data_IF_385615380267
#
_entry.id   IF_385615380267
#
_cell.length_a   1.000
_cell.length_b   1.000
_cell.length_c   1.000
_cell.angle_alpha   90.00
_cell.angle_beta   90.00
_cell.angle_gamma   90.00
#
_symmetry.space_group_name_H-M   'P 1'
#
loop_
_entity.id
_entity.type
_entity.pdbx_description
1 polymer ?
#
# COMPACT_ATOMS: atom_id res chain seq x y z
N UNK A 1 -12.08 8.42 -58.40
CA UNK A 1 -12.27 7.54 -57.21
C UNK A 1 -11.76 7.64 -55.71
N UNK A 2 -11.35 8.24 -54.76
CA UNK A 2 -10.67 9.06 -53.75
C UNK A 2 -11.17 7.94 -52.60
N UNK A 3 -9.81 7.20 -52.29
CA UNK A 3 -10.03 6.36 -51.27
C UNK A 3 -10.48 6.51 -49.95
N UNK A 4 -11.59 5.84 -49.01
CA UNK A 4 -11.93 6.22 -48.05
C UNK A 4 -11.14 5.70 -46.86
N UNK A 5 -10.72 6.84 -45.88
CA UNK A 5 -9.72 6.72 -45.02
C UNK A 5 -10.90 5.78 -44.09
N UNK A 6 -9.45 4.58 -44.15
CA UNK A 6 -10.38 3.54 -43.08
C UNK A 6 -10.16 3.82 -41.52
N UNK A 7 -11.00 4.20 -40.86
CA UNK A 7 -10.79 4.41 -39.34
C UNK A 7 -9.72 3.85 -38.54
N UNK A 8 -8.58 4.66 -38.11
CA UNK A 8 -7.86 3.99 -37.13
C UNK A 8 -8.42 2.77 -35.83
N UNK A 9 -8.30 2.18 -35.72
CA UNK A 9 -8.55 1.41 -34.13
C UNK A 9 -8.89 1.93 -33.03
N UNK A 10 -9.74 2.28 -32.66
CA UNK A 10 -9.36 3.32 -31.30
C UNK A 10 -9.46 1.96 -30.35
N UNK A 11 -8.28 2.79 -29.52
CA UNK A 11 -8.01 1.36 -28.53
C UNK A 11 -9.35 0.82 -27.85
N UNK A 12 -9.25 -0.37 -27.31
CA UNK A 12 -10.80 -0.86 -26.56
C UNK A 12 -10.79 0.11 -25.41
N UNK A 13 -11.63 0.24 -24.94
CA UNK A 13 -12.03 1.12 -23.54
C UNK A 13 -11.24 0.48 -22.35
N UNK A 14 -11.44 -0.86 -22.18
CA UNK A 14 -11.09 -1.73 -21.10
C UNK A 14 -9.42 -1.43 -20.71
N UNK A 15 -8.70 -1.07 -22.30
CA UNK A 15 -7.20 -1.53 -22.21
C UNK A 15 -6.87 0.37 -21.11
N UNK A 16 -7.28 1.28 -21.50
CA UNK A 16 -7.30 2.55 -21.12
C UNK A 16 -7.47 2.47 -19.51
N UNK A 17 -8.64 1.53 -18.72
CA UNK A 17 -9.05 1.97 -17.52
C UNK A 17 -7.73 1.05 -16.83
N UNK A 18 -7.51 -0.08 -17.33
CA UNK A 18 -6.37 -1.15 -16.62
C UNK A 18 -5.38 -0.06 -16.72
N UNK A 19 -4.77 0.82 -17.76
CA UNK A 19 -3.51 1.62 -17.65
C UNK A 19 -3.98 2.31 -16.56
N UNK A 20 -5.05 3.03 -16.49
CA UNK A 20 -5.11 4.42 -15.45
C UNK A 20 -5.35 3.42 -13.89
N UNK A 21 -5.50 2.14 -13.27
CA UNK A 21 -5.32 1.55 -12.36
C UNK A 21 -4.15 1.62 -11.76
N UNK A 22 -3.18 0.91 -13.48
CA UNK A 22 -1.56 0.60 -13.31
C UNK A 22 -0.93 1.96 -12.69
N UNK A 23 -1.04 3.36 -13.00
CA UNK A 23 -0.84 4.22 -13.13
C UNK A 23 -0.93 4.68 -11.22
N UNK A 24 -2.14 4.66 -11.03
CA UNK A 24 -2.77 5.21 -9.82
C UNK A 24 -2.00 4.09 -8.70
N UNK A 25 -1.89 3.16 -9.06
CA UNK A 25 -1.58 2.31 -7.86
C UNK A 25 0.19 2.22 -7.64
N UNK A 26 0.94 2.32 -9.29
CA UNK A 26 2.05 2.40 -9.05
C UNK A 26 2.17 3.93 -8.24
N UNK A 27 1.99 5.23 -8.84
CA UNK A 27 1.49 6.17 -7.99
C UNK A 27 1.23 6.23 -6.65
N UNK A 28 0.49 5.58 -6.16
CA UNK A 28 0.05 5.38 -4.65
C UNK A 28 1.07 4.61 -4.19
N UNK A 29 2.24 3.59 -4.65
CA UNK A 29 3.17 2.88 -4.34
C UNK A 29 4.51 4.08 -4.20
N UNK A 30 4.80 4.27 -4.89
CA UNK A 30 5.82 5.57 -5.24
C UNK A 30 5.74 6.69 -4.04
N UNK A 31 4.70 7.23 -4.08
CA UNK A 31 4.28 8.40 -2.96
C UNK A 31 4.38 7.87 -1.70
N UNK A 32 3.50 6.63 -1.37
CA UNK A 32 3.19 5.99 -0.27
C UNK A 32 4.64 5.58 0.48
N UNK A 33 5.49 5.28 -0.32
CA UNK A 33 6.76 4.18 -0.04
C UNK A 33 7.88 5.48 0.17
N UNK A 34 7.85 6.56 -0.40
CA UNK A 34 8.80 7.59 -0.04
C UNK A 34 8.35 8.37 1.16
N UNK A 35 7.02 8.47 1.32
CA UNK A 35 6.57 9.26 2.44
C UNK A 35 6.98 8.72 3.49
N UNK A 36 6.68 7.00 3.80
CA UNK A 36 6.71 6.30 4.64
C UNK A 36 8.75 6.23 4.54
N UNK A 37 9.12 6.31 4.06
CA UNK A 37 10.79 5.95 4.25
C UNK A 37 11.17 7.39 4.69
N UNK A 38 10.79 8.75 4.51
CA UNK A 38 11.13 9.85 4.85
C UNK A 38 10.87 9.70 6.37
N UNK A 39 9.32 9.54 6.90
CA UNK A 39 9.16 9.41 8.24
C UNK A 39 9.69 8.39 8.79
N UNK A 40 9.92 7.37 8.52
CA UNK A 40 11.24 6.71 9.34
C UNK A 40 12.61 7.34 9.71
N UNK A 41 13.01 7.99 8.65
CA UNK A 41 14.53 8.61 8.41
C UNK A 41 14.13 9.73 9.55
N UNK A 42 13.21 10.42 9.60
CA UNK A 42 12.92 11.86 10.25
C UNK A 42 12.94 11.10 11.74
N UNK A 43 11.93 9.96 12.23
CA UNK A 43 12.29 9.48 13.17
C UNK A 43 13.33 8.84 13.92
N UNK A 44 14.15 7.86 13.14
CA UNK A 44 15.70 7.86 13.46
C UNK A 44 16.54 8.90 13.70
N UNK A 45 16.29 10.05 12.97
CA UNK A 45 17.19 11.43 13.22
C UNK A 45 16.81 12.24 14.33
N UNK A 46 15.25 11.62 15.05
CA UNK A 46 14.99 12.69 15.81
C UNK A 46 14.80 12.04 17.27
N UNK A 47 15.16 10.54 17.01
CA UNK A 47 16.04 9.75 18.17
C UNK A 47 16.97 9.95 18.80
N UNK A 48 18.19 10.79 17.98
CA UNK A 48 19.85 10.43 18.18
C UNK A 48 20.11 11.58 18.77
N UNK A 49 19.18 12.42 19.39
CA UNK A 49 19.11 13.53 20.29
C UNK A 49 18.18 14.04 20.98
N UNK A 50 18.88 15.21 21.73
CA UNK A 50 17.31 16.07 22.81
C UNK A 50 17.07 17.41 22.63
N UNK A 51 17.66 17.89 21.63
CA UNK A 51 17.15 19.01 21.03
C UNK A 51 16.48 19.39 20.32
N UNK A 52 15.64 20.83 21.02
CA UNK A 52 14.04 21.13 20.14
C UNK A 52 13.69 21.30 18.76
N UNK A 53 14.71 21.11 18.35
CA UNK A 53 14.99 21.07 16.54
C UNK A 53 14.70 19.44 16.23
N UNK A 54 15.03 18.53 17.15
CA UNK A 54 15.27 17.07 16.93
C UNK A 54 13.96 16.27 17.49
N UNK A 55 13.43 16.84 18.64
CA UNK A 55 11.86 16.81 18.53
C UNK A 55 10.91 16.79 17.90
N UNK A 56 11.13 18.42 17.53
CA UNK A 56 10.15 18.92 16.42
C UNK A 56 10.36 17.72 14.44
N UNK A 57 11.80 17.63 14.58
CA UNK A 57 11.93 16.34 13.33
C UNK A 57 11.24 15.10 13.54
N UNK A 58 11.34 14.46 14.83
CA UNK A 58 10.65 13.40 15.34
C UNK A 58 8.88 13.52 15.23
N UNK A 59 8.34 14.70 15.28
CA UNK A 59 7.06 14.94 15.52
C UNK A 59 6.58 15.13 13.92
N UNK A 60 7.52 15.47 13.21
CA UNK A 60 6.78 15.42 11.66
C UNK A 60 6.98 14.12 11.19
N UNK A 61 7.76 13.55 11.87
CA UNK A 61 8.15 11.81 11.27
C UNK A 61 6.50 11.43 11.56
N UNK A 62 6.34 11.28 12.74
CA UNK A 62 4.71 10.73 13.77
C UNK A 62 3.49 11.04 12.29
N UNK A 63 3.38 12.58 12.64
CA UNK A 63 2.72 13.17 11.73
C UNK A 63 2.56 12.77 10.38
N UNK A 64 3.83 12.38 9.77
CA UNK A 64 3.97 11.49 8.13
C UNK A 64 3.23 10.44 8.30
N UNK A 65 3.48 9.58 9.27
CA UNK A 65 3.09 8.18 9.57
C UNK A 65 1.62 7.98 9.73
N UNK A 66 1.07 9.20 10.38
CA UNK A 66 -0.54 9.06 10.88
C UNK A 66 -1.40 9.67 9.86
N UNK A 67 -0.85 10.32 9.01
CA UNK A 67 -1.92 10.66 7.61
C UNK A 67 -1.70 9.32 6.55
N UNK A 68 -0.60 8.72 6.46
CA UNK A 68 -0.20 7.81 5.68
C UNK A 68 -1.66 6.67 5.13
N UNK A 69 -2.21 6.65 6.54
CA UNK A 69 -3.36 5.45 6.15
C UNK A 69 -4.80 6.12 5.47
N UNK A 70 -5.01 7.46 5.84
CA UNK A 70 -5.81 8.49 4.93
C UNK A 70 -5.39 8.37 3.71
N UNK A 71 -3.93 8.42 3.37
CA UNK A 71 -3.67 8.87 1.94
C UNK A 71 -4.10 7.67 1.25
N UNK A 72 -3.64 6.37 1.52
CA UNK A 72 -3.57 4.75 1.17
C UNK A 72 -5.29 5.03 0.59
N UNK A 73 -6.20 4.98 2.05
CA UNK A 73 -7.80 4.63 1.99
C UNK A 73 -8.16 5.62 0.64
N UNK A 74 -7.56 7.06 0.59
CA UNK A 74 -8.07 7.90 -0.33
C UNK A 74 -7.83 7.30 -1.98
N UNK A 75 -6.67 6.90 -2.10
CA UNK A 75 -6.31 6.31 -3.84
C UNK A 75 -6.83 5.18 -3.81
N UNK A 76 -7.27 4.31 -2.63
CA UNK A 76 -7.24 3.01 -3.10
C UNK A 76 -8.79 2.91 -3.38
N UNK A 77 -9.78 3.97 -2.71
CA UNK A 77 -11.29 4.04 -2.86
C UNK A 77 -11.16 4.50 -4.51
N UNK A 78 -10.33 5.37 -4.98
CA UNK A 78 -10.17 5.82 -6.21
C UNK A 78 -9.89 4.84 -7.00
N UNK A 79 -9.14 3.98 -6.81
CA UNK A 79 -8.39 2.55 -7.65
C UNK A 79 -9.63 1.63 -7.31
N UNK A 80 -10.55 1.81 -6.60
CA UNK A 80 -11.67 0.58 -6.77
C UNK A 80 -12.59 1.05 -7.43
N UNK A 81 -13.15 2.08 -7.87
CA UNK A 81 -13.85 2.79 -8.44
C UNK A 81 -13.79 2.77 -9.52
N UNK A 82 -12.37 2.20 -10.45
CA UNK A 82 -11.97 2.18 -11.43
C UNK A 82 -11.43 1.07 -12.14
N UNK A 83 -11.89 0.13 -11.02
CA UNK A 83 -11.58 -1.56 -11.15
C UNK A 83 -12.74 -2.15 -11.83
N UNK A 84 -12.30 -3.31 -12.99
CA UNK A 84 -13.16 -4.13 -13.42
C UNK A 84 -13.45 -4.95 -11.94
N UNK A 85 -14.17 -5.87 -12.32
CA UNK A 85 -15.14 -6.81 -11.11
C UNK A 85 -13.90 -7.54 -10.85
N UNK A 86 -13.35 -8.16 -12.02
CA UNK A 86 -12.37 -9.19 -11.41
C UNK A 86 -11.09 -9.05 -10.23
N UNK A 87 -10.57 -7.74 -11.11
CA UNK A 87 -9.30 -7.20 -10.07
C UNK A 87 -9.49 -6.69 -9.02
N UNK A 88 -11.19 -6.40 -8.82
CA UNK A 88 -11.18 -5.50 -7.62
C UNK A 88 -12.10 -7.21 -6.77
N UNK A 89 -12.31 -8.73 -7.25
CA UNK A 89 -12.26 -9.59 -6.21
C UNK A 89 -11.18 -10.26 -6.11
N UNK A 90 -10.06 -10.03 -6.92
CA UNK A 90 -8.78 -10.56 -6.73
C UNK A 90 -8.09 -9.49 -5.77
N UNK A 91 -8.23 -8.31 -5.67
CA UNK A 91 -7.40 -7.65 -4.67
C UNK A 91 -8.94 -7.72 -3.00
N UNK A 92 -9.87 -8.01 -3.08
CA UNK A 92 -10.10 -7.98 -1.76
C UNK A 92 -9.87 -9.17 -0.90
N UNK A 93 -9.74 -10.75 -1.81
CA UNK A 93 -9.11 -11.89 -1.74
C UNK A 93 -7.66 -11.63 -1.06
N UNK A 94 -7.02 -10.87 -2.12
CA UNK A 94 -5.27 -10.33 -1.23
C UNK A 94 -5.62 -9.39 0.19
N UNK A 95 -6.51 -8.60 -0.08
CA UNK A 95 -6.88 -8.11 1.12
C UNK A 95 -6.73 -8.77 2.54
N UNK A 96 -8.23 -9.85 2.48
CA UNK A 96 -8.77 -10.66 3.44
C UNK A 96 -7.53 -12.12 4.04
N UNK A 97 -6.63 -12.31 3.17
CA UNK A 97 -5.41 -12.85 3.48
C UNK A 97 -4.14 -11.63 4.32
N UNK A 98 -4.26 -10.28 3.97
CA UNK A 98 -3.07 -9.76 4.58
C UNK A 98 -3.67 -9.49 5.83
N UNK A 99 -4.89 -9.11 5.79
CA UNK A 99 -5.78 -8.86 7.08
C UNK A 99 -5.62 -9.74 8.17
N UNK A 100 -5.75 -11.38 7.57
CA UNK A 100 -5.65 -12.60 8.90
C UNK A 100 -4.47 -12.75 9.07
N UNK A 101 -3.67 -12.28 8.58
CA UNK A 101 -1.77 -12.59 8.86
C UNK A 101 -1.79 -11.46 9.56
N UNK A 102 -1.85 -10.30 9.39
CA UNK A 102 -1.65 -8.84 10.27
C UNK A 102 -2.54 -9.27 11.73
N UNK A 103 -3.82 -9.60 11.76
CA UNK A 103 -4.17 -9.99 13.17
C UNK A 103 -3.63 -10.99 13.67
N UNK A 104 -3.10 -12.32 13.31
CA UNK A 104 -2.23 -13.45 13.61
C UNK A 104 -0.79 -13.06 14.44
N UNK A 105 -0.18 -12.17 13.55
CA UNK A 105 0.60 -11.66 14.33
C UNK A 105 0.52 -10.70 14.74
N UNK A 106 -0.17 -9.50 14.60
CA UNK A 106 -0.68 -8.40 15.89
C UNK A 106 -0.85 -9.22 17.41
N UNK A 107 -1.93 -10.41 17.28
CA UNK A 107 -2.39 -11.08 18.48
C UNK A 107 -1.40 -11.47 19.32
N UNK A 108 0.00 -12.64 18.44
CA UNK A 108 1.03 -13.20 18.76
C UNK A 108 1.92 -12.20 19.57
N UNK A 109 2.40 -11.28 18.70
CA UNK A 109 3.24 -10.00 19.45
C UNK A 109 2.57 -9.24 20.49
N UNK A 110 1.22 -8.99 20.83
CA UNK A 110 0.61 -8.81 22.16
C UNK A 110 0.84 -9.61 23.12
N UNK A 111 0.15 -11.15 22.91
CA UNK A 111 0.67 -11.98 24.16
C UNK A 111 1.96 -12.15 24.37
N UNK A 112 3.31 -12.01 23.64
CA UNK A 112 4.58 -12.10 23.58
C UNK A 112 5.02 -10.59 24.50
N UNK A 113 4.74 -9.41 24.10
CA UNK A 113 5.28 -8.03 24.89
C UNK A 113 3.63 -8.60 26.61
N UNK A 114 3.36 -9.14 26.69
CA UNK A 114 2.52 -9.21 28.10
C UNK A 114 3.72 -11.00 29.09
N UNK A 115 4.19 -11.49 27.79
CA UNK A 115 5.30 -12.41 28.75
C UNK A 115 6.66 -11.81 28.75
N UNK A 116 7.05 -11.22 27.60
CA UNK A 116 8.58 -10.43 27.72
C UNK A 116 8.70 -8.85 28.01
N UNK A 117 7.93 -8.39 28.47
CA UNK A 117 7.67 -7.38 28.71
C UNK A 117 8.66 -6.32 27.74
N UNK A 118 8.35 -6.76 26.30
CA UNK A 118 9.08 -5.69 25.43
C UNK A 118 7.72 -5.30 24.57
N UNK A 119 8.40 -3.40 24.12
CA UNK A 119 7.15 -2.66 23.39
C UNK A 119 6.98 -3.38 21.74
N UNK A 120 6.36 -3.35 21.41
CA UNK A 120 6.28 -3.71 19.97
C UNK A 120 6.55 -2.98 19.46
N UNK A 121 7.39 -2.15 18.19
CA UNK A 121 6.82 -0.55 17.58
C UNK A 121 5.96 -1.00 17.00
N UNK A 122 5.41 0.10 16.31
CA UNK A 122 4.24 0.08 15.96
C UNK A 122 4.17 -0.17 14.06
N UNK A 123 5.40 -0.06 13.80
CA UNK A 123 6.14 -0.09 12.70
C UNK A 123 6.09 -1.53 11.93
N UNK A 124 6.31 -2.28 12.58
CA UNK A 124 6.11 -3.75 12.85
C UNK A 124 4.94 -4.06 12.28
N UNK A 125 4.03 -3.67 12.79
CA UNK A 125 2.49 -3.99 11.87
C UNK A 125 2.22 -3.17 11.22
N UNK A 126 2.69 -2.46 10.47
CA UNK A 126 2.71 -1.86 8.91
C UNK A 126 3.53 -2.92 8.48
N UNK A 127 4.74 -3.14 8.26
CA UNK A 127 5.61 -3.98 7.65
C UNK A 127 4.99 -5.32 7.11
N UNK A 128 4.35 -5.77 7.97
CA UNK A 128 3.58 -6.89 7.95
C UNK A 128 2.63 -7.22 7.05
N UNK A 129 1.32 -6.41 7.19
CA UNK A 129 -0.01 -6.12 6.54
C UNK A 129 0.71 -5.66 5.41
N UNK A 130 1.68 -4.99 4.77
CA UNK A 130 2.49 -4.36 3.52
C UNK A 130 2.81 -5.36 2.90
N UNK A 131 3.68 -6.34 3.92
CA UNK A 131 4.09 -7.41 3.00
C UNK A 131 3.05 -8.09 2.51
N UNK A 132 2.54 -8.89 3.42
CA UNK A 132 1.49 -10.14 3.61
C UNK A 132 0.54 -9.54 2.32
N UNK A 133 -0.09 -8.39 2.11
CA UNK A 133 -0.89 -7.74 1.07
C UNK A 133 -0.18 -7.99 -0.42
N UNK A 134 1.28 -7.49 -0.41
CA UNK A 134 2.13 -7.59 -1.31
C UNK A 134 2.49 -9.22 -1.90
N UNK A 135 2.77 -10.05 -1.14
CA UNK A 135 2.75 -11.28 -1.24
C UNK A 135 1.45 -12.23 -1.57
N UNK A 136 0.71 -11.89 -1.55
CA UNK A 136 -0.58 -12.15 -1.62
C UNK A 136 -1.01 -11.77 -3.20
N UNK A 137 -1.24 -10.45 -3.19
CA UNK A 137 -1.30 -9.86 -4.40
C UNK A 137 -0.43 -10.81 -5.77
N UNK A 138 0.93 -10.48 -5.37
CA UNK A 138 1.56 -11.51 -6.20
C UNK A 138 1.43 -12.87 -6.79
N UNK A 139 1.04 -13.69 -5.87
CA UNK A 139 0.96 -15.18 -5.96
C UNK A 139 -0.62 -15.15 -6.65
N UNK A 140 -1.41 -14.15 -6.08
CA UNK A 140 -2.76 -14.50 -6.81
C UNK A 140 -2.60 -14.15 -8.37
N UNK A 141 -2.08 -13.11 -8.45
CA UNK A 141 -1.85 -12.41 -9.65
C UNK A 141 -1.06 -13.34 -10.55
N UNK A 142 -0.18 -14.30 -10.14
CA UNK A 142 1.10 -15.75 -11.04
C UNK A 142 0.16 -16.88 -10.91
N UNK A 143 -0.85 -17.06 -10.72
CA UNK A 143 -1.61 -18.13 -10.31
C UNK A 143 -3.12 -17.96 -11.59
N UNK A 144 -3.53 -16.52 -11.73
CA UNK A 144 -4.53 -15.95 -12.53
C UNK A 144 -3.74 -16.28 -14.12
N UNK A 145 -2.69 -16.16 -14.21
CA UNK A 145 -2.09 -15.90 -15.36
C UNK A 145 -1.86 -17.80 -16.08
N UNK A 146 -2.15 -18.75 -15.30
CA UNK A 146 -1.36 -20.42 -15.47
C UNK A 146 -3.03 -20.75 -15.53
N UNK A 147 -3.96 -20.30 -15.51
CA UNK A 147 -5.42 -20.28 -15.76
C UNK A 147 -5.87 -19.84 -17.04
#
# INVERSE_FOLDING_TARGET
MTPIPIPSPSSPPGRSRAQRVGALASKMGLIGGILAALAAVMIAIGQSGESDVLSFVKGMGFGILSALPFFFAVYTVRAVLLMDEYVRALQMQATSIAFMVTMVVAGGLIALEAAFKFQTPSYVFYAVGMLSWMIALAVLNRRSRQE
#
